data_IF_280075510738
#
_entry.id   IF_280075510738
#
_cell.length_a   1.000
_cell.length_b   1.000
_cell.length_c   1.000
_cell.angle_alpha   90.00
_cell.angle_beta   90.00
_cell.angle_gamma   90.00
#
_symmetry.space_group_name_H-M   'P 1'
#
loop_
_entity.id
_entity.type
_entity.pdbx_description
1 polymer ?
#
# COMPACT_ATOMS: atom_id res chain seq x y z
N UNK A 1 20.30 12.01 -23.00
CA UNK A 1 20.87 11.08 -22.94
C UNK A 1 19.76 10.48 -21.23
N UNK A 2 18.73 9.61 -22.36
CA UNK A 2 17.92 9.31 -21.22
C UNK A 2 18.57 8.15 -19.49
N UNK A 3 18.90 9.25 -18.33
CA UNK A 3 19.65 8.13 -17.53
C UNK A 3 18.63 7.26 -17.66
N UNK A 4 18.61 6.01 -17.71
CA UNK A 4 17.87 4.96 -17.28
C UNK A 4 18.07 4.00 -16.16
N UNK A 5 16.95 4.84 -15.05
CA UNK A 5 17.20 4.23 -13.72
C UNK A 5 17.16 2.82 -14.19
N UNK A 6 18.44 1.50 -13.72
CA UNK A 6 18.49 0.69 -13.41
C UNK A 6 17.84 0.42 -12.09
N UNK A 7 16.77 -0.32 -12.92
CA UNK A 7 16.15 -1.00 -11.45
C UNK A 7 16.63 -2.30 -10.80
N UNK A 8 16.45 -2.69 -9.53
CA UNK A 8 17.23 -4.29 -9.18
C UNK A 8 16.35 -4.70 -9.67
N UNK A 9 16.43 -6.20 -9.98
CA UNK A 9 16.02 -7.65 -10.22
C UNK A 9 15.13 -7.77 -8.95
N UNK A 10 13.79 -8.20 -8.92
CA UNK A 10 13.10 -8.52 -8.11
C UNK A 10 13.21 -10.11 -7.75
N UNK A 11 13.69 -10.71 -6.52
CA UNK A 11 14.99 -12.06 -6.79
C UNK A 11 13.94 -12.84 -5.32
N UNK A 12 13.73 -11.64 -4.49
CA UNK A 12 12.66 -12.62 -2.58
C UNK A 12 11.55 -12.48 -3.04
N UNK A 13 10.92 -13.69 -2.79
CA UNK A 13 9.10 -13.72 -2.48
C UNK A 13 8.87 -13.00 -1.45
N UNK A 14 7.88 -12.35 -1.89
CA UNK A 14 6.54 -12.12 -0.39
C UNK A 14 5.93 -13.41 -0.03
N UNK A 15 5.54 -13.85 0.76
CA UNK A 15 5.02 -14.93 1.09
C UNK A 15 4.07 -14.80 1.84
N UNK A 16 2.89 -14.50 0.84
CA UNK A 16 1.48 -14.42 0.93
C UNK A 16 0.76 -15.06 1.72
N UNK A 17 0.89 -16.53 1.84
CA UNK A 17 0.35 -18.27 3.31
C UNK A 17 -0.78 -18.15 1.56
N UNK A 18 -1.05 -17.48 0.91
CA UNK A 18 -2.18 -18.13 0.37
C UNK A 18 -1.69 -18.88 -1.01
N UNK A 19 -1.87 -20.36 -1.28
CA UNK A 19 -1.01 -21.15 -2.21
C UNK A 19 -1.24 -20.66 -3.68
N UNK A 20 -2.57 -20.39 -4.07
CA UNK A 20 -2.56 -20.13 -5.20
C UNK A 20 -2.14 -18.82 -5.80
N UNK A 21 -1.35 -17.83 -4.85
CA UNK A 21 -0.66 -17.12 -5.14
C UNK A 21 1.29 -17.23 -5.45
N UNK A 22 1.26 -17.66 -4.23
CA UNK A 22 2.72 -17.77 -3.68
C UNK A 22 2.90 -19.10 -5.04
N UNK A 23 2.49 -20.17 -5.60
CA UNK A 23 2.68 -20.96 -6.62
C UNK A 23 2.73 -20.41 -8.04
N UNK A 24 1.77 -19.84 -8.36
CA UNK A 24 1.33 -19.86 -9.19
C UNK A 24 1.62 -18.48 -9.97
N UNK A 25 1.78 -17.05 -8.98
CA UNK A 25 1.87 -15.67 -9.25
C UNK A 25 2.27 -15.15 -8.29
N UNK A 26 4.11 -15.13 -8.38
CA UNK A 26 3.69 -14.74 -6.87
C UNK A 26 4.29 -13.63 -6.78
N UNK A 27 4.67 -12.74 -5.76
CA UNK A 27 4.77 -11.86 -5.48
C UNK A 27 6.30 -11.44 -5.07
N UNK A 28 7.25 -10.70 -5.47
CA UNK A 28 8.66 -10.23 -4.88
C UNK A 28 8.46 -9.29 -4.21
N UNK A 29 9.35 -9.09 -3.45
CA UNK A 29 9.52 -7.90 -2.39
C UNK A 29 10.69 -6.48 -3.48
N UNK A 30 9.81 -5.74 -3.33
CA UNK A 30 10.11 -4.59 -4.62
C UNK A 30 8.61 -4.41 -5.41
N UNK A 31 8.13 -5.15 -5.77
CA UNK A 31 6.80 -5.54 -6.87
C UNK A 31 5.89 -4.83 -6.01
N UNK A 32 4.71 -4.23 -6.94
CA UNK A 32 3.96 -3.85 -6.98
C UNK A 32 2.83 -4.52 -7.41
N UNK A 33 1.50 -5.02 -6.65
CA UNK A 33 0.51 -5.86 -6.68
C UNK A 33 -0.93 -5.08 -6.69
N UNK A 34 -1.57 -5.44 -8.11
CA UNK A 34 -3.21 -4.55 -7.86
C UNK A 34 -4.02 -6.24 -7.61
N UNK A 35 -4.76 -5.72 -6.63
CA UNK A 35 -6.06 -6.69 -6.03
C UNK A 35 -7.31 -5.98 -6.83
N UNK A 36 -7.52 -6.44 -7.73
CA UNK A 36 -9.12 -5.68 -8.26
C UNK A 36 -10.37 -7.07 -8.26
N UNK A 37 -10.93 -6.44 -7.99
CA UNK A 37 -12.58 -6.96 -8.06
C UNK A 37 -14.02 -5.83 -7.45
N UNK A 38 -15.06 -6.81 -7.62
CA UNK A 38 -16.14 -6.30 -6.92
C UNK A 38 -16.34 -5.97 -5.77
N UNK A 39 -17.51 -5.22 -5.21
CA UNK A 39 -17.37 -5.24 -3.78
C UNK A 39 -17.86 -6.48 -3.48
N UNK A 40 -17.13 -6.65 -2.23
CA UNK A 40 -17.06 -8.25 -1.08
C UNK A 40 -16.50 -9.25 -2.12
N UNK A 41 -15.54 -9.31 -2.61
CA UNK A 41 -15.13 -10.42 -3.04
C UNK A 41 -13.88 -10.58 -2.56
N UNK A 42 -13.52 -10.18 -1.04
CA UNK A 42 -12.40 -10.60 -0.40
C UNK A 42 -10.99 -10.30 -0.45
N UNK A 43 -10.94 -9.16 -1.42
CA UNK A 43 -10.30 -8.29 -1.99
C UNK A 43 -9.14 -7.66 -0.35
N UNK A 44 -9.81 -7.04 0.40
CA UNK A 44 -9.09 -6.82 1.84
C UNK A 44 -8.86 -8.13 2.65
N UNK A 45 -9.41 -9.43 2.77
CA UNK A 45 -8.93 -10.57 3.39
C UNK A 45 -7.57 -10.88 2.98
N UNK A 46 -7.00 -11.43 1.46
CA UNK A 46 -6.09 -11.29 0.60
C UNK A 46 -5.10 -10.38 1.35
N UNK A 47 -5.46 -8.98 1.89
CA UNK A 47 -4.40 -8.32 1.97
C UNK A 47 -4.02 -8.49 3.57
N UNK A 48 -5.06 -8.46 4.34
CA UNK A 48 -4.95 -8.89 6.09
C UNK A 48 -4.10 -10.39 5.91
N UNK A 49 -4.77 -11.62 5.32
CA UNK A 49 -3.96 -13.08 5.24
C UNK A 49 -2.73 -12.71 4.68
N UNK A 50 -2.08 -11.61 3.99
CA UNK A 50 -0.56 -11.73 3.82
C UNK A 50 0.26 -10.85 5.11
N UNK A 51 -0.69 -9.65 5.32
CA UNK A 51 0.02 -9.29 6.79
C UNK A 51 -0.05 -10.26 8.03
N UNK A 52 -0.93 -11.25 8.38
CA UNK A 52 -1.09 -12.32 9.42
C UNK A 52 0.00 -12.99 8.93
N UNK A 53 0.90 -13.72 8.00
CA UNK A 53 1.60 -14.58 7.25
C UNK A 53 2.85 -13.97 7.75
N UNK A 54 3.26 -13.10 7.75
CA UNK A 54 4.48 -12.25 8.16
C UNK A 54 4.99 -12.57 9.77
N UNK A 55 3.64 -13.40 10.41
CA UNK A 55 4.09 -13.24 11.66
C UNK A 55 5.21 -14.57 12.07
N UNK A 56 5.27 -15.34 11.32
CA UNK A 56 6.65 -16.50 11.10
C UNK A 56 7.46 -15.86 11.32
N UNK A 57 8.11 -14.98 9.77
CA UNK A 57 8.80 -14.44 9.64
C UNK A 57 9.45 -13.02 10.92
N UNK A 58 8.22 -12.25 11.64
CA UNK A 58 9.11 -11.45 12.32
C UNK A 58 9.28 -12.33 13.87
N UNK A 59 8.75 -13.35 14.22
CA UNK A 59 8.82 -13.77 15.28
C UNK A 59 10.75 -15.24 15.23
N UNK A 60 10.98 -15.03 13.62
CA UNK A 60 11.76 -15.33 13.58
C UNK A 60 13.55 -14.85 13.50
N UNK A 61 13.36 -13.75 14.19
CA UNK A 61 14.21 -12.29 14.64
C UNK A 61 15.37 -12.48 13.39
N UNK A 62 14.96 -13.04 12.63
CA UNK A 62 16.23 -12.48 11.37
C UNK A 62 16.06 -11.51 10.49
N UNK A 63 16.81 -9.90 10.51
CA UNK A 63 16.28 -8.93 9.68
C UNK A 63 15.33 -9.18 8.45
N UNK A 64 16.19 -10.45 7.63
CA UNK A 64 16.82 -10.32 6.17
C UNK A 64 15.05 -11.00 6.07
N UNK A 65 14.66 -11.22 6.73
CA UNK A 65 12.79 -12.19 6.53
C UNK A 65 11.78 -11.64 7.08
N UNK A 66 11.97 -10.37 8.10
CA UNK A 66 11.41 -9.56 9.08
C UNK A 66 10.54 -8.37 7.63
N UNK A 67 9.41 -8.40 7.60
CA UNK A 67 8.71 -7.65 7.00
C UNK A 67 8.08 -6.67 7.77
N UNK A 68 8.03 -5.54 8.16
CA UNK A 68 7.03 -4.56 8.42
C UNK A 68 5.96 -4.40 7.59
N UNK A 69 4.52 -3.96 8.03
CA UNK A 69 3.60 -3.74 7.35
C UNK A 69 2.56 -2.32 7.90
N UNK A 70 2.58 -1.79 6.51
CA UNK A 70 1.77 -0.63 7.11
C UNK A 70 0.16 -0.76 6.06
N UNK A 71 -0.99 -0.86 6.81
CA UNK A 71 -1.92 -1.02 6.03
C UNK A 71 -2.64 0.37 6.22
N UNK A 72 -2.89 0.94 5.05
CA UNK A 72 -3.62 2.49 4.52
C UNK A 72 -4.86 2.22 4.55
N UNK A 73 -5.77 2.42 4.91
CA UNK A 73 -7.54 2.76 5.22
C UNK A 73 -7.97 4.19 4.71
N UNK A 74 -8.25 4.12 3.40
CA UNK A 74 -8.84 5.35 2.94
C UNK A 74 -10.16 5.24 2.26
N UNK A 75 -10.83 6.16 3.42
CA UNK A 75 -12.31 6.15 3.00
C UNK A 75 -13.08 4.96 3.24
N UNK A 76 -12.70 4.43 4.11
CA UNK A 76 -13.58 3.37 4.98
C UNK A 76 -14.70 3.79 6.28
N UNK A 77 -15.34 2.95 6.19
CA UNK A 77 -16.29 3.21 7.47
C UNK A 77 -15.12 2.87 8.79
N UNK A 78 -15.30 4.05 9.90
CA UNK A 78 -14.55 3.35 11.17
C UNK A 78 -14.72 2.32 11.63
N UNK A 79 -16.12 1.75 11.83
CA UNK A 79 -15.96 0.27 11.97
C UNK A 79 -15.40 -0.89 11.42
N UNK A 80 -15.11 -0.72 10.05
CA UNK A 80 -14.54 -1.42 9.24
C UNK A 80 -12.63 -1.55 9.91
N UNK A 81 -12.72 -0.28 10.11
CA UNK A 81 -10.94 -0.34 9.99
C UNK A 81 -11.11 -0.89 11.79
N UNK A 82 -11.80 -0.57 12.65
CA UNK A 82 -11.84 -1.11 13.75
C UNK A 82 -11.98 -2.54 13.74
N UNK A 83 -12.65 -3.29 12.69
CA UNK A 83 -12.44 -4.55 12.62
C UNK A 83 -11.64 -4.94 12.20
N UNK A 84 -10.47 -4.56 11.27
CA UNK A 84 -8.92 -4.94 10.40
C UNK A 84 -7.97 -4.62 12.00
N UNK A 85 -8.31 -3.45 12.37
CA UNK A 85 -7.36 -3.33 13.74
C UNK A 85 -7.18 -4.88 14.58
N UNK A 86 -8.77 -5.02 15.59
CA UNK A 86 -8.91 -6.08 16.12
C UNK A 86 -8.48 -7.70 15.65
N UNK A 87 -8.92 -7.79 14.20
CA UNK A 87 -8.37 -9.15 13.83
C UNK A 87 -6.79 -8.97 13.54
N UNK A 88 -6.37 -7.92 13.47
CA UNK A 88 -4.15 -7.52 13.68
C UNK A 88 -3.91 -7.88 15.00
N UNK A 89 -4.86 -7.24 16.09
CA UNK A 89 -4.40 -7.44 17.27
C UNK A 89 -4.78 -8.95 18.20
N UNK A 90 -5.94 -9.56 17.84
CA UNK A 90 -6.44 -10.95 18.30
C UNK A 90 -4.99 -12.01 17.47
N UNK A 91 -4.31 -11.45 16.32
CA UNK A 91 -3.10 -12.53 16.17
C UNK A 91 -1.99 -11.92 16.60
N UNK A 92 -1.45 -10.77 16.70
CA UNK A 92 -0.63 -10.66 17.28
C UNK A 92 0.41 -9.92 16.25
N UNK A 93 -0.92 -9.54 15.24
CA UNK A 93 0.34 -8.95 13.94
C UNK A 93 0.74 -7.16 14.19
N UNK A 94 0.04 -6.48 15.43
CA UNK A 94 0.36 -4.90 15.48
C UNK A 94 1.34 -4.94 15.78
N UNK A 95 2.37 -6.19 16.59
CA UNK A 95 3.88 -5.40 16.68
C UNK A 95 4.62 -5.06 15.59
N UNK A 96 4.28 -5.73 13.88
CA UNK A 96 4.94 -5.42 13.19
C UNK A 96 4.06 -4.90 12.23
N UNK A 97 2.72 -4.18 12.31
CA UNK A 97 2.05 -3.54 11.31
C UNK A 97 1.56 -1.91 12.08
N UNK A 98 1.79 -1.35 11.15
CA UNK A 98 1.36 -0.05 11.34
C UNK A 98 0.20 0.55 10.30
N UNK A 99 -1.09 1.04 10.91
CA UNK A 99 -2.26 1.81 10.64
C UNK A 99 -2.40 2.26 9.79
N UNK A 100 -2.62 3.32 8.69
CA UNK A 100 -2.46 4.70 8.38
C UNK A 100 -4.00 4.62 8.42
N UNK A 101 -5.48 5.55 8.98
CA UNK A 101 -6.44 5.57 8.80
C UNK A 101 -6.76 7.07 8.25
N UNK A 102 -7.54 7.12 7.17
CA UNK A 102 -8.53 8.55 7.12
C UNK A 102 -9.70 7.32 6.45
N UNK A 103 -10.68 7.80 8.08
CA UNK A 103 -12.13 7.36 7.97
C UNK A 103 -13.15 8.39 6.42
N UNK A 104 -14.37 7.62 6.10
CA UNK A 104 -15.25 8.08 5.33
C UNK A 104 -15.40 9.27 6.15
N UNK A 105 -15.51 9.83 7.41
CA UNK A 105 -15.71 10.67 7.80
C UNK A 105 -15.30 12.17 7.36
N UNK A 106 -13.49 11.81 7.26
CA UNK A 106 -12.67 12.57 7.18
C UNK A 106 -12.66 13.67 5.48
N UNK A 107 -12.12 15.06 6.33
CA UNK A 107 -12.01 15.51 4.68
C UNK A 107 -11.03 14.91 3.65
N UNK A 108 -11.34 15.31 2.62
CA UNK A 108 -10.94 14.90 0.56
C UNK A 108 -9.46 15.25 0.99
N UNK A 109 -9.06 16.02 2.06
CA UNK A 109 -7.75 16.51 2.32
C UNK A 109 -6.62 14.93 2.52
N UNK A 110 -7.18 15.05 3.66
CA UNK A 110 -6.78 13.57 4.69
C UNK A 110 -6.87 12.53 3.41
N UNK A 111 -8.16 12.03 3.06
CA UNK A 111 -8.25 10.73 2.32
C UNK A 111 -7.09 10.81 1.07
N UNK A 112 -6.87 12.00 0.80
CA UNK A 112 -5.42 11.83 -0.44
C UNK A 112 -4.30 12.04 0.42
N UNK A 113 -3.78 12.47 1.24
CA UNK A 113 -2.44 12.30 1.92
C UNK A 113 -2.22 11.19 2.66
N UNK A 114 -3.24 10.00 2.67
CA UNK A 114 -3.02 9.55 3.78
C UNK A 114 -1.78 8.24 3.33
N UNK A 115 -2.31 7.79 1.72
CA UNK A 115 -1.46 7.07 1.01
C UNK A 115 -0.24 7.88 1.13
N UNK A 116 0.00 9.08 0.54
CA UNK A 116 1.40 9.37 1.01
C UNK A 116 2.30 9.58 2.40
N UNK A 117 1.81 9.18 3.20
CA UNK A 117 1.95 9.12 4.58
C UNK A 117 2.52 7.90 4.95
N UNK A 118 1.59 6.87 4.78
CA UNK A 118 1.62 5.82 4.67
C UNK A 118 3.23 4.83 3.73
N UNK A 119 3.54 5.65 2.48
CA UNK A 119 4.65 5.72 1.60
C UNK A 119 5.72 6.02 2.01
N UNK A 120 5.48 7.45 2.65
CA UNK A 120 6.91 7.99 3.27
C UNK A 120 7.32 7.19 4.79
N UNK A 121 6.81 6.34 5.48
CA UNK A 121 6.71 5.51 6.90
C UNK A 121 7.26 4.62 6.23
N UNK A 122 6.98 3.68 4.83
CA UNK A 122 7.28 2.69 4.57
C UNK A 122 9.01 3.32 3.85
N UNK A 123 9.38 4.05 2.94
CA UNK A 123 10.22 4.40 2.69
C UNK A 123 11.64 4.97 4.08
N UNK A 124 11.26 5.38 5.14
CA UNK A 124 12.20 5.65 6.00
C UNK A 124 12.33 4.26 6.57
N UNK A 125 11.58 2.98 6.77
CA UNK A 125 11.92 1.71 7.32
C UNK A 125 12.79 0.73 5.83
N UNK A 126 12.06 1.28 4.55
CA UNK A 126 12.80 0.79 3.82
C UNK A 126 14.52 1.40 3.32
N UNK A 127 14.87 2.59 3.72
CA UNK A 127 15.98 3.23 3.72
C UNK A 127 17.07 3.17 5.13
N UNK A 128 16.48 1.77 5.91
CA UNK A 128 17.22 1.42 7.18
C UNK A 128 17.48 0.33 6.63
N UNK A 129 17.24 -0.61 5.87
CA UNK A 129 17.99 -1.49 5.25
C UNK A 129 16.20 -2.81 5.71
N UNK A 130 15.18 -2.35 6.20
CA UNK A 130 13.77 -3.44 6.53
C UNK A 130 13.15 -3.72 4.78
N UNK A 131 12.45 -4.10 4.84
CA UNK A 131 11.62 -4.89 4.14
C UNK A 131 10.38 -3.79 4.79
N UNK A 132 9.56 -3.96 3.38
CA UNK A 132 8.36 -3.42 3.91
C UNK A 132 7.06 -3.65 2.97
N UNK A 133 5.91 -4.12 3.07
CA UNK A 133 5.10 -4.32 2.81
C UNK A 133 3.47 -3.35 3.49
N UNK A 134 3.66 -2.14 1.84
CA UNK A 134 2.13 -1.06 2.10
C UNK A 134 1.00 -1.74 1.32
N UNK A 135 0.35 -1.94 2.35
CA UNK A 135 -1.35 -1.83 1.42
C UNK A 135 -2.05 -0.66 1.48
N UNK A 136 -2.85 -0.50 -0.15
CA UNK A 136 -3.26 1.00 0.38
C UNK A 136 -4.95 0.47 -0.56
N UNK A 137 -6.18 0.33 0.84
CA UNK A 137 -7.74 0.00 0.65
C UNK A 137 -8.02 1.59 0.98
N UNK A 138 -8.75 1.61 0.17
CA UNK A 138 -8.53 1.51 -1.60
C UNK A 138 -7.86 2.84 -2.15
N UNK A 139 -7.44 2.61 -3.70
CA UNK A 139 -6.74 3.63 -4.10
C UNK A 139 -8.27 4.24 -5.20
N UNK A 140 -9.01 4.10 -5.17
CA UNK A 140 -10.24 4.53 -5.48
C UNK A 140 -10.84 6.05 -4.86
N UNK A 141 -11.17 5.37 -3.44
CA UNK A 141 -10.76 6.47 -2.81
C UNK A 141 -10.48 7.92 -2.78
N UNK A 142 -8.55 7.90 -3.05
CA UNK A 142 -8.06 9.09 -2.95
C UNK A 142 -8.38 9.20 -4.26
N UNK A 143 -9.19 8.73 -5.26
CA UNK A 143 -8.68 9.47 -6.36
C UNK A 143 -10.15 9.84 -6.31
N UNK A 144 -11.48 9.75 -6.04
CA UNK A 144 -12.88 10.38 -5.71
C UNK A 144 -12.13 12.00 -4.61
N UNK A 145 -11.58 11.37 -4.04
CA UNK A 145 -11.14 12.64 -3.18
C UNK A 145 -10.31 13.61 -3.80
N UNK A 146 -9.50 13.42 -4.22
CA UNK A 146 -8.54 14.35 -5.55
C UNK A 146 -9.59 14.83 -6.40
N UNK A 147 -10.37 14.27 -7.21
CA UNK A 147 -11.62 14.56 -7.64
C UNK A 147 -12.09 15.83 -7.39
N UNK A 148 -12.66 15.43 -5.93
CA UNK A 148 -13.63 16.41 -5.10
C UNK A 148 -12.54 17.78 -4.77
N UNK A 149 -11.04 17.58 -4.18
CA UNK A 149 -10.36 18.82 -4.48
C UNK A 149 -10.05 19.94 -5.69
N UNK A 150 -9.74 18.71 -6.44
CA UNK A 150 -9.88 19.37 -7.97
C UNK A 150 -10.83 20.61 -8.45
N UNK A 151 -12.05 20.31 -8.40
CA UNK A 151 -13.41 20.62 -8.58
C UNK A 151 -13.29 21.97 -7.31
N UNK A 152 -13.01 21.76 -6.05
CA UNK A 152 -13.45 23.00 -5.52
C UNK A 152 -12.18 23.99 -5.98
N UNK A 153 -10.88 23.53 -6.27
CA UNK A 153 -10.05 24.43 -6.74
C UNK A 153 -10.45 24.63 -8.59
N UNK A 154 -11.65 24.81 -8.41
CA UNK A 154 -12.21 25.25 -10.08
C UNK A 154 -11.00 24.44 -11.41
N UNK A 155 -10.33 23.36 -11.28
CA UNK A 155 -9.43 22.88 -12.05
C UNK A 155 -10.67 22.56 -12.89
N UNK A 156 -10.34 22.26 -14.59
CA UNK A 156 -11.13 22.29 -15.75
C UNK A 156 -11.25 20.57 -15.70
N UNK A 157 -12.12 19.66 -15.26
CA UNK A 157 -12.94 18.70 -14.93
C UNK A 157 -12.48 17.57 -16.90
N UNK A 158 -11.76 16.69 -16.61
CA UNK A 158 -12.43 15.75 -17.68
C UNK A 158 -13.39 14.65 -17.67
N UNK A 159 -13.21 13.51 -18.18
CA UNK A 159 -14.03 12.36 -18.20
C UNK A 159 -13.99 12.05 -16.48
N UNK A 160 -15.63 11.59 -16.65
CA UNK A 160 -16.31 11.56 -14.69
C UNK A 160 -15.83 12.45 -13.78
N UNK A 161 -15.46 13.94 -14.48
CA UNK A 161 -15.57 15.35 -13.74
C UNK A 161 -13.70 14.82 -13.19
N UNK A 162 -13.37 13.87 -13.46
CA UNK A 162 -11.50 13.64 -12.99
C UNK A 162 -10.78 14.91 -13.29
N UNK A 163 -9.38 15.10 -12.55
CA UNK A 163 -8.70 15.79 -13.53
C UNK A 163 -7.67 15.30 -14.34
N UNK A 164 -7.06 15.69 -15.23
CA UNK A 164 -6.46 15.09 -16.16
C UNK A 164 -5.16 14.50 -15.44
N UNK A 165 -4.75 14.93 -14.76
CA UNK A 165 -3.68 14.31 -14.32
C UNK A 165 -3.58 13.34 -12.65
N UNK A 166 -5.64 12.69 -12.62
CA UNK A 166 -5.60 11.30 -11.84
C UNK A 166 -4.77 10.05 -11.96
N UNK A 167 -4.20 9.75 -13.04
CA UNK A 167 -3.46 8.85 -13.43
C UNK A 167 -1.59 8.96 -12.60
N UNK A 168 -1.20 10.29 -13.15
CA UNK A 168 -0.18 10.49 -12.13
C UNK A 168 -0.02 10.92 -10.75
N UNK A 169 -1.47 11.09 -9.76
CA UNK A 169 -1.59 10.75 -8.56
C UNK A 169 -1.19 9.08 -8.47
N UNK A 170 -1.44 8.19 -8.79
CA UNK A 170 -1.64 7.01 -8.74
C UNK A 170 0.07 6.84 -8.74
N UNK A 171 0.48 6.61 -10.46
CA UNK A 171 1.90 6.38 -10.54
C UNK A 171 2.75 6.79 -9.76
N UNK A 172 2.73 8.04 -9.19
CA UNK A 172 3.71 8.75 -8.26
C UNK A 172 4.00 8.12 -6.79
N UNK A 173 3.10 7.71 -6.60
CA UNK A 173 2.69 6.91 -5.52
C UNK A 173 3.40 5.20 -5.33
N UNK A 174 2.82 4.79 -6.52
CA UNK A 174 3.36 3.26 -6.57
C UNK A 174 4.90 3.00 -6.99
N UNK A 175 5.20 3.95 -7.57
CA UNK A 175 6.76 4.00 -7.97
C UNK A 175 7.51 4.57 -6.97
N UNK A 176 7.52 4.79 -6.07
CA UNK A 176 8.09 4.65 -4.72
C UNK A 176 8.52 3.48 -3.76
N UNK A 177 7.55 2.18 -4.34
CA UNK A 177 7.89 1.02 -3.95
C UNK A 177 8.99 0.65 -4.72
N UNK A 178 9.77 1.25 -5.82
CA UNK A 178 10.78 0.52 -6.99
C UNK A 178 11.89 0.58 -6.29
N UNK A 179 12.40 -0.74 -6.39
CA UNK A 179 14.10 -0.72 -5.75
C UNK A 179 14.71 0.09 -6.61
N UNK A 180 15.62 0.82 -6.45
CA UNK A 180 16.51 1.83 -7.49
C UNK A 180 17.67 1.49 -6.96
N UNK A 181 18.18 0.93 -7.87
CA UNK A 181 20.12 1.19 -7.64
C UNK A 181 20.62 2.87 -7.51
N UNK A 182 20.96 2.99 -6.48
CA UNK A 182 21.77 4.59 -6.59
C UNK A 182 22.98 4.22 -6.91
N UNK A 183 23.85 3.22 -7.42
CA UNK A 183 25.15 3.43 -7.47
C UNK A 183 25.85 4.46 -8.31
N UNK A 184 25.67 4.81 -9.19
CA UNK A 184 25.92 6.01 -9.90
C UNK A 184 25.25 7.43 -9.76
N UNK A 185 25.28 8.34 -8.35
CA UNK A 185 25.05 10.14 -8.85
C UNK A 185 26.07 10.26 -8.20
#
# INVERSE_FOLDING_TARGET
>A
YKRQLQRQPVEEPMQTGIKAIDAMTPIGRGQRQLVIGDRKTGKTAVCIDTILNQKANWESGDKDKQVRCIYVAIGQKGSTIAGVRRTLEEHGALDYTTIVAAPASDSAGFKWLAPFSGAALGQHWMYQGNHVLVIYDDLTKQAEAYRAISLLLRRPPGREAYPGDVFYLHSRLLERAATVSYTHL
#
